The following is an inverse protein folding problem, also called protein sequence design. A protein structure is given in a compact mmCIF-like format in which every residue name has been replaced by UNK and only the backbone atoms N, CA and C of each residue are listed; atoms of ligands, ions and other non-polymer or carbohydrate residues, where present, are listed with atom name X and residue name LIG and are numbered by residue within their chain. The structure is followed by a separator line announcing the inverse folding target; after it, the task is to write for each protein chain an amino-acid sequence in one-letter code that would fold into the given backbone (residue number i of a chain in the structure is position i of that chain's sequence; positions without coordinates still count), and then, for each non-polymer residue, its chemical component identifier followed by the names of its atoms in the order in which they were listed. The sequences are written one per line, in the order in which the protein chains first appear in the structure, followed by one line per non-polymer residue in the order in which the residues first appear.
data_IF_532886295782
#
_entry.id   IF_532886295782
#
_cell.length_a   1.000
_cell.length_b   1.000
_cell.length_c   1.000
_cell.angle_alpha   90.00
_cell.angle_beta   90.00
_cell.angle_gamma   90.00
#
_symmetry.space_group_name_H-M   'P 1'
#
loop_
_entity.id
_entity.type
_entity.pdbx_description
1 polymer ?
#
# COMPACT_ATOMS: atom_id res chain seq x y z
N UNK A 1 18.23 1.27 24.18
CA UNK A 1 16.28 1.82 23.84
C UNK A 1 15.50 1.17 24.94
N UNK A 2 15.21 2.49 25.44
CA UNK A 2 13.88 2.32 27.02
C UNK A 2 12.39 1.79 26.47
N UNK A 3 11.99 0.89 26.98
CA UNK A 3 10.56 0.61 26.86
C UNK A 3 9.85 1.67 26.37
N UNK A 4 10.42 2.84 26.83
CA UNK A 4 9.10 3.86 26.89
C UNK A 4 9.19 4.57 26.16
N UNK A 5 10.28 4.90 25.07
CA UNK A 5 10.32 5.52 23.78
C UNK A 5 9.86 4.68 23.00
N UNK A 6 9.97 2.67 23.11
CA UNK A 6 9.67 2.18 21.79
C UNK A 6 7.84 2.32 21.85
N UNK A 7 7.58 2.52 23.19
CA UNK A 7 5.95 2.71 23.21
C UNK A 7 5.48 3.52 22.30
N UNK A 8 6.40 4.57 22.61
CA UNK A 8 5.75 6.41 22.32
C UNK A 8 5.94 6.47 20.78
N UNK A 9 6.67 5.49 20.39
CA UNK A 9 7.24 5.16 18.47
C UNK A 9 6.14 4.57 18.15
N UNK A 10 5.43 3.22 18.61
CA UNK A 10 3.97 2.48 18.28
C UNK A 10 3.00 3.23 18.39
N UNK A 11 2.19 4.16 19.41
CA UNK A 11 1.51 5.13 19.34
C UNK A 11 1.68 6.00 18.05
N UNK A 12 2.67 6.39 18.01
CA UNK A 12 3.00 7.55 16.54
C UNK A 12 3.20 8.84 17.35
N UNK A 13 3.47 9.01 18.57
CA UNK A 13 3.95 10.38 19.36
C UNK A 13 4.83 10.54 18.54
N UNK A 14 5.83 10.18 17.94
CA UNK A 14 7.03 10.43 17.61
C UNK A 14 6.98 10.87 16.33
N UNK A 15 5.54 10.42 16.04
CA UNK A 15 5.47 11.18 14.30
C UNK A 15 4.60 12.16 13.97
N UNK A 16 3.84 12.47 14.70
CA UNK A 16 2.04 13.05 15.44
C UNK A 16 2.06 14.38 14.42
N UNK A 17 3.31 15.50 14.71
CA UNK A 17 3.82 16.63 13.87
C UNK A 17 3.52 16.56 12.27
N UNK A 18 4.65 15.09 12.25
CA UNK A 18 5.04 15.34 10.80
C UNK A 18 3.78 14.86 9.98
N UNK A 19 2.53 13.96 10.88
CA UNK A 19 1.41 13.77 10.14
C UNK A 19 0.46 14.32 9.41
N UNK A 20 0.71 15.58 10.74
CA UNK A 20 -0.10 16.69 10.50
C UNK A 20 0.36 18.02 9.43
N UNK A 21 1.38 18.05 9.40
CA UNK A 21 2.09 18.59 8.24
C UNK A 21 1.77 17.79 7.01
N UNK A 22 1.52 16.56 6.72
CA UNK A 22 1.54 15.72 5.48
C UNK A 22 -0.25 15.08 5.47
N UNK A 23 -1.26 15.60 5.53
CA UNK A 23 -2.54 15.26 5.78
C UNK A 23 -2.66 14.58 3.89
N UNK A 24 -1.88 14.45 3.02
CA UNK A 24 -2.02 14.18 1.83
C UNK A 24 -1.82 12.80 1.96
N UNK A 25 -0.84 12.33 2.75
CA UNK A 25 -0.26 11.08 2.43
C UNK A 25 -1.08 10.06 3.30
N UNK A 26 -2.38 10.78 4.38
CA UNK A 26 -2.69 10.04 5.20
C UNK A 26 -4.09 9.63 4.26
N UNK A 27 -4.82 10.59 3.19
CA UNK A 27 -5.68 10.83 3.27
C UNK A 27 -6.15 11.26 1.51
N UNK A 28 -6.83 10.72 0.91
CA UNK A 28 -6.89 11.31 -1.09
C UNK A 28 -6.11 10.26 -1.46
N UNK A 29 -5.69 10.82 -2.60
CA UNK A 29 -4.87 9.69 -3.84
C UNK A 29 -3.85 8.69 -2.93
N UNK A 30 -3.04 9.26 -1.96
CA UNK A 30 -1.73 9.03 -1.73
C UNK A 30 -2.15 7.74 -0.37
N UNK A 31 -3.36 7.58 0.22
CA UNK A 31 -3.87 7.18 1.53
C UNK A 31 -3.47 5.40 0.69
N UNK A 32 -3.41 4.65 2.30
CA UNK A 32 -3.15 3.61 1.88
C UNK A 32 -4.24 2.80 0.94
N UNK A 33 -5.63 2.65 1.48
CA UNK A 33 -7.03 2.09 0.84
C UNK A 33 -6.88 2.46 -0.94
N UNK A 34 -6.65 3.96 -1.33
CA UNK A 34 -6.34 4.07 -2.32
C UNK A 34 -5.40 3.20 -3.33
N UNK A 35 -3.61 3.62 -3.04
CA UNK A 35 -2.75 2.68 -3.61
C UNK A 35 -3.27 1.46 -3.30
N UNK A 36 -3.78 0.59 -2.49
CA UNK A 36 -4.24 -0.84 -2.42
C UNK A 36 -5.46 -1.04 -3.60
N UNK A 37 -5.94 -0.29 -3.52
CA UNK A 37 -7.04 -0.63 -5.06
C UNK A 37 -6.53 -0.66 -6.24
N UNK A 38 -5.47 0.46 -6.53
CA UNK A 38 -4.50 0.62 -7.89
C UNK A 38 -3.66 -0.68 -8.48
N UNK A 39 -2.45 -1.26 -7.09
CA UNK A 39 -2.72 -2.06 -6.53
C UNK A 39 -3.45 -3.53 -7.41
N UNK A 40 -4.76 -3.68 -6.53
CA UNK A 40 -5.47 -5.08 -6.48
C UNK A 40 -5.86 -4.67 -8.53
N UNK A 41 -5.57 -3.49 -8.89
CA UNK A 41 -6.67 -3.48 -10.43
C UNK A 41 -5.15 -3.77 -11.04
N UNK A 42 -3.94 -3.49 -11.07
CA UNK A 42 -2.76 -3.59 -11.72
C UNK A 42 -2.64 -4.75 -11.69
N UNK A 43 -2.48 -5.81 -10.39
CA UNK A 43 -2.87 -7.21 -10.48
C UNK A 43 -3.48 -8.13 -11.00
N UNK A 44 -4.52 -7.18 -11.43
CA UNK A 44 -5.91 -8.18 -11.93
C UNK A 44 -5.27 -7.83 -13.53
N UNK A 45 -5.41 -7.14 -14.03
CA UNK A 45 -4.44 -6.94 -15.46
C UNK A 45 -3.62 -7.49 -15.73
N UNK A 46 -2.27 -7.90 -15.17
CA UNK A 46 -1.11 -8.28 -14.94
C UNK A 46 -1.75 -9.94 -15.01
N UNK A 47 -2.68 -10.25 -14.41
CA UNK A 47 -3.42 -11.81 -14.29
C UNK A 47 -3.77 -12.46 -15.28
N UNK A 48 -4.57 -11.44 -16.33
CA UNK A 48 -5.86 -11.83 -17.39
C UNK A 48 -4.47 -11.68 -18.91
N UNK A 49 -3.08 -11.51 -19.06
CA UNK A 49 -2.32 -10.72 -19.70
C UNK A 49 -1.37 -12.35 -19.67
N UNK A 50 -1.24 -13.01 -18.17
CA UNK A 50 -0.60 -14.31 -17.89
C UNK A 50 -1.37 -15.40 -18.64
N UNK A 51 -2.96 -15.24 -18.84
CA UNK A 51 -4.02 -16.31 -18.72
C UNK A 51 -4.00 -16.87 -20.10
N UNK A 52 -3.44 -15.59 -21.36
CA UNK A 52 -3.70 -16.13 -22.81
C UNK A 52 -2.45 -16.79 -22.96
N UNK A 53 -1.47 -16.55 -22.31
CA UNK A 53 -0.06 -17.84 -22.66
C UNK A 53 -0.09 -19.21 -21.99
N UNK A 54 -0.72 -19.94 -21.92
CA UNK A 54 -1.17 -21.68 -22.00
C UNK A 54 -1.96 -22.30 -22.78
N UNK A 55 -2.57 -21.52 -23.99
CA UNK A 55 -3.40 -22.01 -24.74
C UNK A 55 -2.78 -22.29 -26.36
N UNK A 56 -1.12 -23.01 -25.91
CA UNK A 56 -0.31 -23.23 -26.89
C UNK A 56 -1.26 -24.69 -27.55
N UNK A 57 -1.62 -24.49 -28.74
CA UNK A 57 -2.61 -25.88 -29.16
C UNK A 57 -1.96 -27.06 -29.46
N UNK A 58 -2.48 -28.10 -28.93
CA UNK A 58 -2.33 -30.00 -29.28
C UNK A 58 -3.86 -29.63 -29.79
N UNK A 59 -3.39 -30.71 -30.68
CA UNK A 59 -3.74 -31.24 -32.53
C UNK A 59 -4.30 -30.41 -33.42
#
# INVERSE_FOLDING_TARGET
LTQSILAKAFRGELTANWRAANPELISGENSAEALLVIIKNERAKLSQTKKGRGKSVEN
#
